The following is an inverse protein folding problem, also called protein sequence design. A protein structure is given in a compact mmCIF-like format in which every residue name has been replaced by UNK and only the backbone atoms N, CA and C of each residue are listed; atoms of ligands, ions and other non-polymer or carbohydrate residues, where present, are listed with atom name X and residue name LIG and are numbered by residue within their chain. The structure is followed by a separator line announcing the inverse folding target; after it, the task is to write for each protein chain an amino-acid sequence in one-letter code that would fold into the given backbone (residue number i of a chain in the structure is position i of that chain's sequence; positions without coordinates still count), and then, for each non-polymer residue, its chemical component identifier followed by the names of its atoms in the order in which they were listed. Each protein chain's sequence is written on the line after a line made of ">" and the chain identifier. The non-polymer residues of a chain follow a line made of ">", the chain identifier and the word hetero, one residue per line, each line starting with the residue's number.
data_IF_672412552302
#
_entry.id   IF_672412552302
#
_cell.length_a   1.000
_cell.length_b   1.000
_cell.length_c   1.000
_cell.angle_alpha   90.00
_cell.angle_beta   90.00
_cell.angle_gamma   90.00
#
_symmetry.space_group_name_H-M   'P 1'
#
loop_
_entity.id
_entity.type
_entity.pdbx_description
1 polymer ?
#
# COMPACT_ATOMS: atom_id res chain seq x y z
N UNK A 1 0.29 7.20 -33.05
CA UNK A 1 0.48 7.83 -31.99
C UNK A 1 -0.99 7.92 -30.92
N UNK A 2 -0.84 6.90 -29.55
CA UNK A 2 -1.45 7.02 -28.73
C UNK A 2 -1.04 8.45 -27.57
N UNK A 3 -1.66 9.10 -27.38
CA UNK A 3 -1.33 10.41 -25.85
C UNK A 3 -1.71 9.40 -25.30
N UNK A 4 -0.39 9.24 -24.23
CA UNK A 4 -0.11 9.55 -22.80
C UNK A 4 -1.13 9.78 -22.19
N UNK A 5 -2.38 9.05 -22.12
CA UNK A 5 -3.72 10.01 -20.83
C UNK A 5 -2.66 10.26 -19.12
N UNK A 6 -2.08 11.52 -18.87
CA UNK A 6 -1.50 11.40 -18.12
C UNK A 6 -2.94 11.43 -16.86
N UNK A 7 -2.87 10.53 -15.81
CA UNK A 7 -3.85 11.06 -14.66
C UNK A 7 -3.37 12.04 -13.75
N UNK A 8 -3.64 13.27 -13.74
CA UNK A 8 -3.32 14.54 -12.45
C UNK A 8 -3.77 14.39 -11.48
N UNK A 9 -4.85 13.56 -10.76
CA UNK A 9 -5.37 13.11 -9.44
C UNK A 9 -6.11 11.57 -9.80
N UNK A 10 -5.54 11.18 -8.62
CA UNK A 10 -6.55 9.82 -8.31
C UNK A 10 -7.23 9.80 -7.05
N UNK A 11 -8.98 9.98 -6.84
CA UNK A 11 -9.29 10.08 -5.72
C UNK A 11 -9.74 8.18 -5.38
N UNK A 12 -8.82 7.65 -4.10
CA UNK A 12 -8.58 7.03 -3.02
C UNK A 12 -9.62 6.60 -2.68
N UNK A 13 -10.90 6.07 -2.49
CA UNK A 13 -12.27 5.95 -1.37
C UNK A 13 -11.55 4.65 -0.50
N UNK A 14 -10.86 5.05 0.91
CA UNK A 14 -10.03 3.66 1.41
C UNK A 14 -11.33 2.92 2.10
N UNK A 15 -11.78 1.85 1.78
CA UNK A 15 -13.02 1.46 2.44
C UNK A 15 -12.00 -0.01 2.98
N UNK A 16 -11.32 0.32 3.76
CA UNK A 16 -10.82 -1.25 4.94
C UNK A 16 -10.81 -2.21 3.96
N UNK A 17 -9.68 -2.19 2.93
CA UNK A 17 -8.45 -3.40 2.94
C UNK A 17 -8.24 -3.81 3.72
N UNK A 18 -8.51 -4.85 4.11
CA UNK A 18 -7.74 -5.79 5.34
C UNK A 18 -6.61 -6.35 4.44
N UNK A 19 -4.92 -5.68 4.80
CA UNK A 19 -4.13 -6.66 4.64
C UNK A 19 -3.59 -7.92 5.58
N UNK A 20 -3.83 -8.77 5.15
CA UNK A 20 -3.51 -10.23 5.85
C UNK A 20 -1.70 -10.62 6.40
N UNK A 21 -1.36 -9.98 7.41
CA UNK A 21 -0.16 -10.10 7.98
C UNK A 21 0.13 -11.58 8.73
N UNK A 22 1.21 -12.37 8.11
CA UNK A 22 1.00 -13.58 9.22
C UNK A 22 1.48 -13.30 10.82
N UNK A 23 0.41 -14.44 11.34
CA UNK A 23 0.70 -14.02 13.18
C UNK A 23 2.18 -13.85 13.49
N UNK A 24 2.06 -13.24 14.61
CA UNK A 24 3.75 -12.72 14.89
C UNK A 24 3.96 -11.44 14.72
N UNK A 25 3.62 -11.09 13.03
CA UNK A 25 4.34 -10.64 12.32
C UNK A 25 3.66 -8.81 12.37
N UNK A 26 2.66 -9.17 12.64
CA UNK A 26 1.85 -7.25 13.01
C UNK A 26 2.67 -6.25 14.14
N UNK A 27 2.93 -6.72 15.16
CA UNK A 27 3.98 -6.32 16.37
C UNK A 27 5.33 -5.04 15.63
N UNK A 28 5.80 -6.04 14.47
CA UNK A 28 6.87 -5.14 14.20
C UNK A 28 6.36 -4.08 12.96
N UNK A 29 5.09 -4.46 12.39
CA UNK A 29 4.60 -2.64 11.75
C UNK A 29 3.82 -1.88 12.84
N UNK A 30 3.28 -2.37 13.33
CA UNK A 30 2.83 -1.73 14.83
C UNK A 30 4.10 -0.65 15.27
N UNK A 31 5.26 -1.40 15.79
CA UNK A 31 6.09 -0.41 16.02
C UNK A 31 6.62 0.64 15.58
N UNK A 32 7.04 0.34 14.21
CA UNK A 32 7.52 0.80 12.80
C UNK A 32 6.37 2.47 12.73
N UNK A 33 5.04 2.02 13.12
CA UNK A 33 4.18 3.12 12.74
C UNK A 33 4.04 4.10 14.32
N UNK A 34 4.32 3.62 15.13
CA UNK A 34 3.94 4.09 16.64
C UNK A 34 5.02 5.06 16.79
N UNK A 35 6.61 4.83 16.37
CA UNK A 35 7.69 5.44 16.61
C UNK A 35 7.75 6.89 15.74
N UNK A 36 7.16 6.76 14.47
CA UNK A 36 7.01 8.11 13.70
C UNK A 36 8.20 7.87 12.51
N UNK A 37 9.14 7.35 13.13
CA UNK A 37 10.55 6.97 12.45
C UNK A 37 10.37 5.97 11.19
N UNK A 38 9.71 5.46 10.79
CA UNK A 38 9.43 4.44 9.69
C UNK A 38 8.08 5.22 9.06
N UNK A 39 8.53 5.01 7.55
CA UNK A 39 7.28 5.08 6.98
C UNK A 39 6.75 3.56 6.24
N UNK A 40 5.36 3.92 6.76
CA UNK A 40 4.51 2.34 6.32
C UNK A 40 3.86 3.32 4.92
N UNK A 41 4.09 2.59 3.77
CA UNK A 41 3.72 2.66 2.39
C UNK A 41 2.80 1.38 1.75
N UNK A 42 1.65 1.41 1.07
CA UNK A 42 1.16 0.24 0.52
C UNK A 42 1.71 0.60 -1.07
N UNK A 43 1.62 -0.56 -1.53
CA UNK A 43 1.96 -1.00 -3.12
C UNK A 43 0.41 -1.58 -3.63
N UNK A 44 -0.05 -0.39 -4.02
CA UNK A 44 -1.81 -1.05 -4.75
C UNK A 44 -1.51 -1.06 -6.51
N UNK A 45 -2.42 -1.78 -6.99
CA UNK A 45 -2.64 -2.19 -8.10
C UNK A 45 -3.50 -1.60 -8.27
N UNK A 46 -3.88 -1.38 -9.54
CA UNK A 46 -5.18 -1.17 -10.39
C UNK A 46 -5.64 -1.40 -11.64
N UNK A 47 -6.68 -1.55 -11.59
CA UNK A 47 -7.08 -2.47 -12.85
C UNK A 47 -7.67 -1.56 -13.94
N UNK A 48 -8.04 -1.95 -15.30
CA UNK A 48 -8.56 -0.72 -16.18
C UNK A 48 -10.05 -0.69 -15.63
N UNK A 49 -10.30 -1.01 -14.70
CA UNK A 49 -11.86 -0.68 -14.26
C UNK A 49 -11.96 0.50 -13.10
N UNK A 50 -10.36 0.44 -12.72
CA UNK A 50 -10.34 1.46 -11.42
C UNK A 50 -10.74 1.07 -9.98
N UNK A 51 -10.63 -0.64 -9.80
CA UNK A 51 -10.49 -1.41 -9.20
C UNK A 51 -9.32 -1.72 -8.59
N UNK A 52 -8.70 -1.30 -7.32
CA UNK A 52 -7.58 -1.33 -6.50
C UNK A 52 -7.49 -2.51 -5.58
N UNK A 53 -6.28 -2.65 -5.27
CA UNK A 53 -5.69 -3.84 -4.40
C UNK A 53 -4.73 -3.84 -3.80
N UNK A 54 -4.35 -4.16 -2.26
CA UNK A 54 -3.21 -3.80 -1.88
C UNK A 54 -2.52 -5.05 -2.66
N UNK A 55 -1.15 -4.95 -3.09
CA UNK A 55 -0.09 -5.83 -3.73
C UNK A 55 0.86 -6.35 -1.71
N UNK A 56 1.45 -5.16 -1.22
CA UNK A 56 1.87 -5.43 -0.54
C UNK A 56 2.25 -4.31 0.10
N UNK A 57 2.99 -4.59 1.93
CA UNK A 57 3.28 -3.10 2.28
C UNK A 57 4.57 -2.70 1.71
N UNK A 58 5.37 -1.69 1.98
CA UNK A 58 6.63 -1.49 2.04
C UNK A 58 6.82 -0.42 3.98
N UNK A 59 7.92 -1.01 4.37
CA UNK A 59 8.53 -0.22 5.59
C UNK A 59 10.19 0.13 5.41
N UNK A 60 10.23 1.49 5.66
CA UNK A 60 11.31 2.59 5.27
C UNK A 60 11.40 2.21 3.27
N UNK A 61 10.66 2.18 2.77
CA UNK A 61 10.39 2.20 1.30
C UNK A 61 11.18 0.34 0.89
N UNK A 62 10.90 0.09 1.49
CA UNK A 62 11.60 -1.70 1.40
C UNK A 62 10.08 -2.41 1.39
N UNK A 63 10.17 -3.08 0.21
CA UNK A 63 8.83 -4.11 0.32
C UNK A 63 8.89 -5.63 1.28
N UNK A 64 8.13 -5.54 2.22
CA UNK A 64 8.12 -6.87 3.36
C UNK A 64 7.33 -7.82 2.64
N UNK A 65 8.41 -8.92 3.03
CA UNK A 65 8.00 -10.28 2.16
C UNK A 65 7.53 -11.36 3.68
N UNK A 66 6.71 -11.94 3.47
CA UNK A 66 6.44 -12.83 4.71
C UNK A 66 6.51 -14.54 4.58
#
# INVERSE_FOLDING_TARGET
>A
MAEEETIKELRVDYGIESYFVPEGRGMDIEKAQQTGKTEVDAKVIIDKYGNAVIKSLLIDGKEIEF
#
